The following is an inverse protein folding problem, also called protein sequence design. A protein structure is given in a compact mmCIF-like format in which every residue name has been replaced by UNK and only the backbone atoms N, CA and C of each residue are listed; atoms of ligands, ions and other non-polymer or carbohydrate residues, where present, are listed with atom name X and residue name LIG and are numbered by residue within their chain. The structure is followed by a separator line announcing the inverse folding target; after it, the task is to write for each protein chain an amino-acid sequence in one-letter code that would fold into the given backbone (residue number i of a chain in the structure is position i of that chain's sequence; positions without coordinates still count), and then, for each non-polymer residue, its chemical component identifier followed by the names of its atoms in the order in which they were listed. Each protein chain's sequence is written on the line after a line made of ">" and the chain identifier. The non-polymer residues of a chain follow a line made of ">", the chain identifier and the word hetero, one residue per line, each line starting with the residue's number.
data_IF_451413370036
#
_entry.id   IF_451413370036
#
_cell.length_a   1.000
_cell.length_b   1.000
_cell.length_c   1.000
_cell.angle_alpha   90.00
_cell.angle_beta   90.00
_cell.angle_gamma   90.00
#
_symmetry.space_group_name_H-M   'P 1'
#
loop_
_entity.id
_entity.type
_entity.pdbx_description
1 polymer ?
#
# COMPACT_ATOMS: atom_id res chain seq x y z
N UNK A 1 -34.93 -17.68 -17.67
CA UNK A 1 -34.16 -16.21 -16.90
C UNK A 1 -33.88 -16.93 -16.62
N UNK A 2 -31.88 -16.22 -17.03
CA UNK A 2 -30.61 -16.67 -16.27
C UNK A 2 -30.56 -15.46 -15.05
N UNK A 3 -30.70 -16.40 -14.60
CA UNK A 3 -30.01 -15.52 -13.15
C UNK A 3 -28.77 -14.96 -13.07
N UNK A 4 -28.84 -13.33 -13.36
CA UNK A 4 -27.74 -12.41 -13.55
C UNK A 4 -27.46 -12.96 -12.08
N UNK A 5 -25.62 -13.41 -12.18
CA UNK A 5 -24.45 -13.95 -11.19
C UNK A 5 -24.32 -12.22 -10.99
N UNK A 6 -24.48 -11.36 -9.42
CA UNK A 6 -24.22 -10.91 -9.00
C UNK A 6 -23.36 -10.42 -8.52
N UNK A 7 -21.83 -10.01 -9.53
CA UNK A 7 -20.56 -9.98 -9.66
C UNK A 7 -20.27 -9.15 -8.23
N UNK A 8 -19.89 -9.76 -7.22
CA UNK A 8 -19.17 -8.87 -5.65
C UNK A 8 -18.75 -7.72 -6.06
N UNK A 9 -19.11 -6.58 -5.32
CA UNK A 9 -18.41 -5.36 -5.44
C UNK A 9 -16.98 -5.82 -5.75
N UNK A 10 -16.41 -5.49 -6.44
CA UNK A 10 -14.53 -5.84 -6.31
C UNK A 10 -14.49 -4.82 -5.36
N UNK A 11 -14.24 -5.33 -4.50
CA UNK A 11 -13.59 -4.88 -3.15
C UNK A 11 -11.78 -4.58 -2.51
N UNK A 12 -11.65 -2.63 -3.20
CA UNK A 12 -10.13 -2.62 -3.02
C UNK A 12 -9.17 -2.75 -2.07
N UNK A 13 -8.65 -4.05 -2.32
CA UNK A 13 -7.42 -4.85 -1.30
C UNK A 13 -6.07 -4.13 -1.35
N UNK A 14 -5.44 -4.11 0.02
CA UNK A 14 -3.86 -4.04 -0.33
C UNK A 14 -3.36 -4.97 -0.41
N UNK A 15 -2.06 -5.24 -1.39
CA UNK A 15 -1.51 -6.22 -2.28
C UNK A 15 -0.52 -6.61 -0.20
N UNK A 16 -0.15 -5.57 0.13
CA UNK A 16 0.94 -5.74 1.08
C UNK A 16 0.27 -5.98 2.69
N UNK A 17 -0.74 -6.15 3.06
CA UNK A 17 -1.40 -6.76 4.34
C UNK A 17 -2.65 -7.41 3.72
N UNK A 18 -2.93 -7.63 3.11
CA UNK A 18 -4.37 -8.39 2.16
C UNK A 18 -5.83 -7.52 3.11
N UNK A 19 -5.64 -6.51 3.55
CA UNK A 19 -6.96 -6.16 3.43
C UNK A 19 -7.87 -5.48 2.42
N UNK A 20 -9.53 -5.59 2.98
CA UNK A 20 -10.18 -4.98 2.53
C UNK A 20 -10.34 -3.92 2.57
N UNK A 21 -10.86 -3.17 1.41
CA UNK A 21 -11.13 -1.53 1.29
C UNK A 21 -12.73 -1.32 1.05
N UNK A 22 -13.41 -0.12 1.52
CA UNK A 22 -14.85 -0.07 1.21
C UNK A 22 -14.81 0.88 -0.52
N UNK A 23 -13.51 1.57 -0.38
CA UNK A 23 -12.75 2.59 -1.50
C UNK A 23 -11.55 2.20 -1.83
N UNK A 24 -11.17 2.97 -3.30
CA UNK A 24 -9.79 3.08 -3.84
C UNK A 24 -9.07 4.25 -2.74
N UNK A 25 -9.82 5.13 -2.61
CA UNK A 25 -9.52 6.61 -2.24
C UNK A 25 -9.01 6.21 -0.34
N UNK A 26 -9.97 5.12 0.19
CA UNK A 26 -9.31 5.04 0.66
C UNK A 26 -8.00 3.61 1.34
N UNK A 27 -8.13 3.08 0.32
CA UNK A 27 -6.49 1.53 -0.42
C UNK A 27 -5.76 2.36 -0.55
N UNK A 28 -5.93 3.84 -1.13
CA UNK A 28 -4.53 4.74 -1.76
C UNK A 28 -3.90 5.82 -0.10
N UNK A 29 -4.92 5.64 0.59
CA UNK A 29 -4.75 6.54 1.72
C UNK A 29 -3.76 5.83 2.25
N UNK A 30 -4.37 4.38 2.97
CA UNK A 30 -4.45 3.33 3.81
C UNK A 30 -2.40 3.33 3.54
N UNK A 31 -1.98 2.74 1.98
CA UNK A 31 -1.03 3.40 1.60
C UNK A 31 0.26 3.38 1.79
N UNK A 32 -0.38 4.82 1.43
CA UNK A 32 0.76 5.70 1.90
C UNK A 32 0.94 5.92 3.45
N UNK A 33 -0.20 6.24 4.44
CA UNK A 33 0.30 6.02 5.92
C UNK A 33 1.07 4.51 6.43
N UNK A 34 0.55 3.37 5.58
CA UNK A 34 0.88 2.03 6.88
C UNK A 34 2.83 1.57 6.00
N UNK A 35 2.28 1.85 4.27
CA UNK A 35 3.29 1.09 3.68
C UNK A 35 4.37 1.89 3.00
N UNK A 36 4.06 3.39 2.79
CA UNK A 36 5.29 4.19 2.65
C UNK A 36 5.99 5.06 3.40
N UNK A 37 5.97 4.32 4.51
CA UNK A 37 6.47 5.41 5.75
C UNK A 37 7.73 4.40 6.20
N UNK A 38 8.69 4.88 6.14
CA UNK A 38 10.50 4.53 6.58
C UNK A 38 9.93 3.79 8.42
N UNK A 39 10.39 2.80 8.47
CA UNK A 39 10.22 2.36 10.32
C UNK A 39 11.44 3.29 10.93
N UNK A 40 12.51 3.66 10.56
CA UNK A 40 13.91 3.73 11.23
C UNK A 40 13.27 5.63 11.59
N UNK A 41 13.02 6.49 10.64
CA UNK A 41 12.70 7.82 10.56
C UNK A 41 11.53 8.44 10.81
N UNK A 42 10.64 7.33 11.04
CA UNK A 42 8.74 7.78 10.75
C UNK A 42 8.72 8.22 9.18
N UNK A 43 9.85 8.57 8.33
CA UNK A 43 9.58 9.49 7.82
C UNK A 43 8.12 9.09 6.46
N UNK A 44 7.15 10.37 6.02
CA UNK A 44 6.05 9.72 4.99
C UNK A 44 6.74 9.88 3.76
N UNK A 45 6.97 8.97 2.60
CA UNK A 45 7.36 9.03 1.71
C UNK A 45 5.77 8.71 0.57
N UNK A 46 6.15 8.94 -0.56
CA UNK A 46 4.96 9.37 -1.77
C UNK A 46 4.65 8.15 -2.31
N UNK A 47 5.83 7.24 -2.25
CA UNK A 47 6.24 6.18 -3.58
C UNK A 47 6.60 5.02 -2.86
N UNK A 48 6.68 3.93 -3.35
CA UNK A 48 7.27 2.70 -3.12
C UNK A 48 9.32 3.02 -3.28
N UNK A 49 8.97 3.46 -5.05
CA UNK A 49 10.68 3.64 -5.24
C UNK A 49 11.21 4.65 -4.42
N UNK A 50 10.20 5.65 -3.74
CA UNK A 50 11.23 6.98 -2.58
C UNK A 50 11.79 6.14 -1.14
N UNK A 51 11.13 5.12 -0.94
CA UNK A 51 11.19 4.97 0.12
C UNK A 51 12.25 3.90 0.34
N UNK A 52 12.29 3.06 -0.85
CA UNK A 52 13.62 2.08 -0.81
C UNK A 52 14.82 2.96 -0.78
N UNK A 53 14.88 4.26 -1.87
CA UNK A 53 16.16 5.11 -2.33
C UNK A 53 15.87 6.11 -0.62
N UNK A 54 14.71 5.91 -0.17
CA UNK A 54 15.10 7.04 1.13
C UNK A 54 15.81 5.94 2.21
N UNK A 55 15.74 4.94 2.10
CA UNK A 55 16.33 4.00 3.55
C UNK A 55 17.40 3.58 3.32
N UNK A 56 17.88 3.26 0.99
CA UNK A 56 19.23 3.26 1.62
C UNK A 56 20.20 4.49 1.48
N UNK A 57 19.64 5.68 0.95
CA UNK A 57 20.84 6.96 0.81
C UNK A 57 21.14 7.64 2.50
N UNK A 58 19.25 7.57 3.24
CA UNK A 58 19.46 8.20 5.12
C UNK A 58 19.66 7.23 5.85
N UNK A 59 19.54 5.91 5.55
CA UNK A 59 19.62 4.75 6.73
C UNK A 59 20.85 3.48 6.24
N UNK A 60 21.16 3.39 5.34
CA UNK A 60 21.55 2.45 4.87
C UNK A 60 21.42 1.20 4.49
N UNK A 61 19.97 0.98 4.46
CA UNK A 61 19.11 -0.34 4.61
C UNK A 61 18.66 -0.44 3.00
N UNK A 62 19.18 -1.56 3.22
CA UNK A 62 18.64 -2.22 2.17
C UNK A 62 17.48 -2.77 1.75
N UNK A 63 16.04 -2.82 1.49
CA UNK A 63 14.90 -2.94 1.35
C UNK A 63 14.69 -4.28 0.41
N UNK A 64 15.36 -4.11 -0.61
CA UNK A 64 15.20 -5.44 -1.88
C UNK A 64 16.22 -7.06 -1.08
N UNK A 65 15.26 -7.95 -0.67
CA UNK A 65 15.59 -9.10 0.11
C UNK A 65 14.83 -9.79 -0.82
#
# INVERSE_FOLDING_TARGET
>A
MGKKRKSKPMRPWCWYCEKDFEDDKVLVTHQRAKHFKCEECNKKLTTAGGMVVHSHQVHKIDIYK
#
